data_IF_764575237458
#
_entry.id   IF_764575237458
#
_cell.length_a   1.000
_cell.length_b   1.000
_cell.length_c   1.000
_cell.angle_alpha   90.00
_cell.angle_beta   90.00
_cell.angle_gamma   90.00
#
_symmetry.space_group_name_H-M   'P 1'
#
loop_
_entity.id
_entity.type
_entity.pdbx_description
1 polymer ?
#
# COMPACT_ATOMS: atom_id res chain seq x y z
N UNK A 1 13.45 -11.26 -9.79
CA UNK A 1 12.96 -10.50 -10.02
C UNK A 1 11.91 -11.42 -10.54
N UNK A 2 12.12 -12.11 -11.69
CA UNK A 2 11.20 -13.07 -12.56
C UNK A 2 10.37 -14.15 -10.76
N UNK A 3 10.90 -14.08 -9.98
CA UNK A 3 10.32 -15.08 -8.92
C UNK A 3 9.70 -14.54 -8.43
N UNK A 4 9.63 -13.09 -8.10
CA UNK A 4 8.69 -12.31 -7.34
C UNK A 4 7.26 -12.20 -7.81
N UNK A 5 7.10 -12.06 -9.19
CA UNK A 5 6.13 -11.97 -10.12
C UNK A 5 5.27 -13.80 -10.10
N UNK A 6 6.25 -14.82 -10.30
CA UNK A 6 5.88 -16.28 -10.28
C UNK A 6 5.29 -16.26 -8.82
N UNK A 7 5.88 -15.87 -8.07
CA UNK A 7 5.14 -15.80 -6.62
C UNK A 7 3.87 -15.95 -6.26
N UNK A 8 3.55 -14.68 -6.94
CA UNK A 8 2.18 -13.58 -7.07
C UNK A 8 1.57 -14.62 -8.17
N UNK A 9 1.57 -15.27 -8.99
CA UNK A 9 0.46 -16.16 -9.28
C UNK A 9 0.74 -17.60 -8.88
N UNK A 10 1.34 -17.55 -8.15
CA UNK A 10 1.08 -19.28 -7.52
C UNK A 10 0.17 -19.15 -6.56
N UNK A 11 0.48 -17.78 -5.64
CA UNK A 11 -0.43 -17.73 -5.05
C UNK A 11 -2.32 -17.74 -5.70
N UNK A 12 -2.15 -17.24 -6.30
CA UNK A 12 -3.25 -16.91 -7.69
C UNK A 12 -3.92 -18.44 -7.66
N UNK A 13 -3.36 -19.03 -8.49
CA UNK A 13 -3.18 -20.53 -8.66
C UNK A 13 -4.10 -21.07 -7.62
N UNK A 14 -3.37 -21.26 -6.52
CA UNK A 14 -3.42 -21.72 -5.09
C UNK A 14 -5.54 -21.39 -4.63
N UNK A 15 -4.93 -19.98 -4.21
CA UNK A 15 -6.54 -19.30 -4.62
C UNK A 15 -7.54 -19.70 -5.45
N UNK A 16 -7.43 -19.77 -6.72
CA UNK A 16 -8.36 -20.42 -7.45
C UNK A 16 -8.69 -21.83 -7.35
N UNK A 17 -7.69 -22.56 -7.39
CA UNK A 17 -7.77 -24.36 -7.15
C UNK A 17 -8.90 -24.20 -5.77
N UNK A 18 -8.74 -23.31 -4.91
CA UNK A 18 -10.04 -23.88 -3.67
C UNK A 18 -11.25 -23.44 -3.83
N UNK A 19 -11.17 -22.24 -5.17
CA UNK A 19 -12.43 -22.17 -5.01
C UNK A 19 -13.18 -22.64 -6.75
N UNK A 20 -12.45 -23.59 -6.75
CA UNK A 20 -12.90 -24.34 -8.39
C UNK A 20 -12.87 -23.12 -9.17
N UNK A 21 -12.09 -22.37 -9.84
CA UNK A 21 -12.44 -21.21 -10.76
C UNK A 21 -12.72 -21.67 -11.73
N UNK A 22 -13.15 -21.41 -13.15
CA UNK A 22 -13.31 -21.50 -14.56
C UNK A 22 -11.38 -21.52 -14.62
N UNK A 23 -10.67 -22.51 -15.60
CA UNK A 23 -9.46 -22.15 -16.06
C UNK A 23 -9.17 -21.03 -17.04
N UNK A 24 -9.88 -20.73 -18.04
CA UNK A 24 -10.60 -19.76 -18.86
C UNK A 24 -10.31 -18.59 -18.14
N UNK A 25 -11.46 -18.10 -16.85
CA UNK A 25 -11.22 -16.83 -16.44
C UNK A 25 -9.44 -16.72 -15.63
N UNK A 26 -8.64 -17.84 -14.92
CA UNK A 26 -8.02 -17.83 -14.23
C UNK A 26 -6.67 -17.47 -15.27
N UNK A 27 -6.75 -18.24 -16.54
CA UNK A 27 -5.83 -17.52 -17.40
C UNK A 27 -5.84 -16.14 -17.65
N UNK A 28 -6.74 -15.59 -17.64
CA UNK A 28 -7.01 -13.92 -18.31
C UNK A 28 -5.98 -13.44 -17.05
N UNK A 29 -6.60 -13.48 -16.05
CA UNK A 29 -6.19 -12.87 -14.13
C UNK A 29 -4.95 -13.29 -14.52
N UNK A 30 -4.04 -14.23 -14.67
CA UNK A 30 -2.13 -14.34 -14.69
C UNK A 30 -1.84 -13.06 -15.78
N UNK A 31 -2.30 -12.72 -16.12
CA UNK A 31 -1.47 -11.86 -17.34
C UNK A 31 -2.22 -10.23 -17.81
N UNK A 32 -1.01 -9.46 -17.63
CA UNK A 32 -1.22 -8.01 -17.57
C UNK A 32 -2.47 -7.79 -18.29
N UNK A 33 -3.32 -6.73 -19.14
CA UNK A 33 -3.74 -6.33 -20.39
C UNK A 33 -3.00 -5.65 -21.55
N UNK A 34 -1.71 -5.02 -20.65
CA UNK A 34 -1.18 -4.01 -21.50
C UNK A 34 0.44 -3.53 -20.45
N UNK A 35 1.05 -3.37 -21.23
CA UNK A 35 2.64 -3.13 -20.88
C UNK A 35 2.88 -2.37 -21.70
N UNK A 36 3.78 -0.88 -21.19
CA UNK A 36 4.31 0.37 -21.73
C UNK A 36 5.05 0.61 -21.81
N UNK A 37 6.18 0.76 -22.16
CA UNK A 37 7.44 1.42 -22.14
C UNK A 37 7.74 2.46 -22.39
N UNK A 38 8.25 3.22 -22.58
CA UNK A 38 8.17 4.74 -22.98
C UNK A 38 10.20 4.95 -22.86
N UNK A 39 10.38 5.73 -24.13
CA UNK A 39 11.86 7.09 -23.44
C UNK A 39 11.37 8.02 -23.41
N UNK A 40 11.75 8.65 -22.28
CA UNK A 40 11.41 10.25 -21.64
C UNK A 40 12.52 10.45 -21.54
N UNK A 41 13.03 11.83 -22.87
CA UNK A 41 13.91 12.44 -22.75
C UNK A 41 13.86 13.77 -22.01
N UNK A 42 14.88 13.97 -20.99
CA UNK A 42 14.83 15.24 -20.27
C UNK A 42 15.96 15.83 -20.06
N UNK A 43 15.63 17.46 -20.69
CA UNK A 43 17.06 18.55 -20.26
C UNK A 43 17.21 18.53 -18.82
N UNK A 44 18.44 18.15 -18.96
CA UNK A 44 19.35 18.20 -17.74
C UNK A 44 19.77 19.43 -17.49
N UNK A 45 19.58 20.29 -15.91
CA UNK A 45 20.31 21.51 -15.72
C UNK A 45 21.80 22.04 -16.30
N UNK A 46 22.58 21.37 -16.50
CA UNK A 46 23.97 21.24 -17.93
C UNK A 46 23.21 21.22 -19.33
N UNK A 47 22.31 21.84 -19.65
CA UNK A 47 21.89 22.04 -21.07
C UNK A 47 22.07 20.83 -21.81
N UNK A 48 22.31 19.46 -21.29
CA UNK A 48 22.58 17.77 -22.05
C UNK A 48 21.17 17.07 -21.60
N UNK A 49 20.83 16.42 -22.94
CA UNK A 49 19.05 15.79 -22.53
C UNK A 49 19.77 14.46 -22.12
N UNK A 50 19.36 13.79 -20.99
CA UNK A 50 19.38 12.30 -20.89
C UNK A 50 17.95 11.61 -20.96
N UNK A 51 17.98 10.48 -21.34
CA UNK A 51 16.54 9.39 -22.02
C UNK A 51 16.63 8.80 -20.55
N UNK A 52 15.57 8.73 -19.97
CA UNK A 52 15.31 7.82 -18.72
C UNK A 52 13.97 6.61 -19.39
N UNK A 53 14.16 5.30 -19.41
CA UNK A 53 12.96 4.63 -18.93
C UNK A 53 11.70 4.51 -18.13
N UNK A 54 10.75 4.72 -18.99
CA UNK A 54 9.11 5.17 -17.96
C UNK A 54 8.54 3.84 -18.51
N UNK A 55 7.63 3.14 -17.20
CA UNK A 55 6.61 1.87 -17.55
C UNK A 55 5.52 2.34 -16.88
N UNK A 56 4.41 1.71 -17.61
CA UNK A 56 2.89 1.94 -17.45
C UNK A 56 2.23 0.10 -17.53
N UNK A 57 1.80 -0.39 -16.54
CA UNK A 57 1.46 -1.68 -16.63
C UNK A 57 0.30 -1.11 -16.52
N UNK A 58 -0.92 -1.90 -17.01
CA UNK A 58 -2.20 -1.97 -16.70
C UNK A 58 -2.49 -3.28 -16.77
N UNK A 59 -2.84 -3.43 -15.65
CA UNK A 59 -2.94 -5.01 -15.04
C UNK A 59 -4.51 -5.77 -15.64
N UNK A 60 -5.42 -5.24 -15.12
CA UNK A 60 -6.88 -5.32 -15.52
C UNK A 60 -7.89 -4.29 -14.66
N UNK A 61 -9.16 -4.37 -15.86
CA UNK A 61 -10.12 -3.18 -15.66
C UNK A 61 -11.01 -3.38 -16.08
N UNK A 62 -11.21 -5.15 -15.41
CA UNK A 62 -12.67 -5.50 -15.59
C UNK A 62 -13.64 -5.14 -14.55
N UNK A 63 -13.12 -4.15 -13.28
CA UNK A 63 -14.48 -3.70 -12.41
C UNK A 63 -14.08 -2.45 -12.21
N UNK A 64 -13.40 -1.73 -13.65
CA UNK A 64 -13.42 -0.58 -13.89
C UNK A 64 -11.69 0.15 -13.77
N UNK A 65 -11.57 1.74 -13.72
CA UNK A 65 -10.22 2.23 -14.83
C UNK A 65 -9.20 1.41 -13.77
N UNK A 66 -8.38 1.10 -14.73
CA UNK A 66 -6.61 0.46 -14.03
C UNK A 66 -6.30 2.19 -12.81
N UNK A 67 -5.78 1.67 -11.53
CA UNK A 67 -5.44 2.06 -10.62
C UNK A 67 -4.32 1.43 -9.98
N UNK A 68 -2.85 2.80 -9.69
CA UNK A 68 -1.79 2.41 -8.87
C UNK A 68 -0.85 3.87 -9.48
N UNK A 69 0.14 3.22 -8.26
CA UNK A 69 1.07 4.06 -7.66
C UNK A 69 2.06 4.35 -9.08
N UNK A 70 3.10 5.34 -8.91
CA UNK A 70 3.83 5.61 -9.98
C UNK A 70 5.06 5.93 -9.03
N UNK A 71 5.88 5.24 -9.38
CA UNK A 71 7.92 4.55 -8.21
C UNK A 71 8.71 5.43 -9.32
N UNK A 72 9.89 6.11 -8.63
CA UNK A 72 10.37 6.55 -9.21
C UNK A 72 11.82 5.67 -8.41
N UNK A 73 12.60 5.01 -8.63
CA UNK A 73 13.33 4.38 -8.07
C UNK A 73 14.90 3.70 -9.35
N UNK A 74 16.13 3.61 -8.86
CA UNK A 74 16.90 3.12 -9.29
C UNK A 74 16.75 1.52 -10.43
N UNK A 75 16.18 0.92 -9.07
CA UNK A 75 15.83 -0.76 -9.39
C UNK A 75 14.88 -0.93 -10.24
N UNK A 76 13.93 0.60 -10.25
CA UNK A 76 12.53 -0.04 -10.84
C UNK A 76 12.69 -0.67 -12.54
N UNK A 77 11.74 -1.60 -12.55
CA UNK A 77 12.31 -2.59 -14.28
C UNK A 77 10.90 -3.56 -14.20
N UNK A 78 10.60 -3.89 -15.28
CA UNK A 78 9.46 -4.30 -15.97
C UNK A 78 8.52 -5.31 -15.12
N UNK A 79 9.67 -6.41 -14.32
CA UNK A 79 8.77 -7.13 -13.74
C UNK A 79 8.52 -6.98 -12.72
N UNK A 80 8.99 -6.19 -11.85
CA UNK A 80 8.12 -5.26 -10.40
C UNK A 80 6.96 -4.54 -10.75
N UNK A 81 6.97 -3.74 -11.70
CA UNK A 81 5.44 -3.05 -12.30
C UNK A 81 4.85 -3.94 -12.05
N UNK A 82 4.84 -5.12 -13.46
CA UNK A 82 3.76 -6.18 -13.50
C UNK A 82 3.62 -6.64 -11.95
N UNK A 83 4.41 -6.87 -11.13
CA UNK A 83 4.29 -7.67 -9.69
C UNK A 83 3.16 -6.84 -9.05
N UNK A 84 3.59 -5.66 -8.64
CA UNK A 84 2.92 -4.56 -7.93
C UNK A 84 1.76 -4.00 -8.84
N UNK A 85 1.12 -4.41 -9.82
CA UNK A 85 0.40 -3.85 -11.05
C UNK A 85 -0.47 -5.00 -10.30
N UNK A 86 -0.13 -6.23 -10.28
CA UNK A 86 -1.34 -7.34 -9.96
C UNK A 86 -1.77 -7.22 -8.68
N UNK A 87 -0.86 -7.17 -7.65
CA UNK A 87 -1.12 -6.73 -5.92
C UNK A 87 -1.98 -5.14 -6.02
N UNK A 88 -2.26 -4.69 -7.11
CA UNK A 88 -3.13 -3.15 -7.01
C UNK A 88 -4.22 -3.85 -7.78
N UNK A 89 -4.53 -4.71 -8.35
CA UNK A 89 -6.20 -5.54 -8.84
C UNK A 89 -6.42 -6.14 -7.88
N UNK A 90 -5.68 -6.75 -6.78
CA UNK A 90 -6.00 -7.83 -5.81
C UNK A 90 -6.97 -6.77 -4.57
N UNK A 91 -5.88 -5.72 -4.47
CA UNK A 91 -5.92 -5.07 -3.37
C UNK A 91 -7.29 -4.01 -3.70
N UNK A 92 -7.94 -3.56 -4.87
CA UNK A 92 -8.76 -3.00 -5.36
C UNK A 92 -10.05 -4.36 -5.33
N UNK A 93 -9.93 -5.26 -5.65
CA UNK A 93 -11.16 -6.39 -5.41
C UNK A 93 -11.11 -6.70 -3.99
N UNK A 94 -10.70 -7.02 -3.24
CA UNK A 94 -10.32 -7.14 -1.47
C UNK A 94 -10.76 -5.90 -0.92
N UNK A 95 -10.47 -4.32 -1.17
CA UNK A 95 -10.81 -2.71 -0.44
C UNK A 95 -12.91 -2.74 -1.35
N UNK A 96 -13.05 -3.87 -2.43
CA UNK A 96 -14.23 -3.41 -2.84
C UNK A 96 -14.41 -2.30 -3.82
N UNK A 97 -13.35 -1.45 -4.38
CA UNK A 97 -13.71 -0.37 -4.79
C UNK A 97 -13.67 -0.71 -6.63
N UNK A 98 -14.29 0.58 -7.15
CA UNK A 98 -14.41 -0.27 -8.83
C UNK A 98 -13.28 0.22 -9.83
N UNK A 99 -12.05 0.12 -8.81
CA UNK A 99 -10.76 0.11 -9.53
C UNK A 99 -10.61 -1.58 -10.49
N UNK A 100 -9.52 -1.25 -11.12
CA UNK A 100 -8.45 -2.21 -11.84
C UNK A 100 -7.44 -1.97 -10.89
N UNK A 101 -6.22 -2.71 -11.84
CA UNK A 101 -5.13 -2.17 -11.07
C UNK A 101 -4.03 -2.11 -12.17
N UNK A 102 -3.68 -1.06 -11.71
CA UNK A 102 -2.39 -0.33 -12.68
C UNK A 102 -1.02 -0.17 -11.61
N UNK A 103 0.09 0.04 -12.29
CA UNK A 103 1.23 0.52 -11.86
C UNK A 103 2.28 0.91 -12.84
N UNK A 104 2.52 1.84 -12.29
CA UNK A 104 4.03 2.64 -13.40
C UNK A 104 5.18 2.82 -12.47
N UNK A 105 6.16 3.14 -12.96
CA UNK A 105 7.90 3.44 -12.47
C UNK A 105 8.50 4.02 -13.58
N UNK A 106 9.42 4.44 -13.19
CA UNK A 106 10.47 5.50 -14.13
C UNK A 106 11.89 4.89 -13.04
N UNK A 107 12.78 4.28 -14.26
CA UNK A 107 13.97 3.83 -13.41
C UNK A 107 15.27 5.25 -13.46
N UNK A 108 14.99 5.92 -12.26
CA UNK A 108 15.88 6.71 -11.94
C UNK A 108 16.61 7.09 -10.74
N UNK A 109 17.40 7.80 -10.15
CA UNK A 109 18.43 8.15 -9.02
C UNK A 109 17.48 9.03 -8.91
N UNK A 110 16.78 9.97 -7.87
CA UNK A 110 15.86 10.69 -7.93
C UNK A 110 17.23 11.73 -6.85
N UNK A 111 17.35 11.15 -6.25
CA UNK A 111 18.65 12.25 -5.13
C UNK A 111 19.50 13.09 -5.95
N UNK A 112 19.89 12.33 -7.08
CA UNK A 112 20.75 13.06 -8.11
C UNK A 112 19.95 13.95 -9.27
N UNK A 113 18.71 14.39 -9.03
CA UNK A 113 18.22 15.27 -10.06
C UNK A 113 17.79 16.47 -9.00
N UNK A 114 18.28 17.69 -9.57
CA UNK A 114 17.53 18.72 -8.63
C UNK A 114 15.93 18.98 -9.11
N UNK A 115 15.10 19.91 -8.14
CA UNK A 115 13.97 19.63 -8.07
C UNK A 115 12.85 20.00 -9.57
N UNK A 116 13.71 21.11 -10.37
CA UNK A 116 13.49 21.42 -11.54
C UNK A 116 13.66 20.29 -12.80
N UNK A 117 15.00 19.63 -12.49
CA UNK A 117 14.80 18.22 -13.54
C UNK A 117 13.81 16.85 -12.97
N UNK A 118 13.52 16.73 -11.69
CA UNK A 118 12.44 16.31 -11.47
C UNK A 118 11.09 16.38 -11.79
N UNK A 119 10.70 17.96 -11.82
CA UNK A 119 9.85 18.31 -12.87
C UNK A 119 9.62 18.13 -14.19
N UNK A 120 10.61 18.25 -14.57
CA UNK A 120 10.53 17.67 -16.69
C UNK A 120 11.03 16.59 -16.33
N UNK A 121 10.93 15.23 -15.64
CA UNK A 121 10.68 14.12 -15.76
C UNK A 121 9.20 13.63 -15.63
N UNK A 122 8.88 14.37 -14.51
CA UNK A 122 7.50 14.24 -14.48
C UNK A 122 6.65 14.51 -15.33
N UNK A 123 6.14 15.53 -15.96
CA UNK A 123 6.03 16.26 -17.00
C UNK A 123 6.64 15.68 -18.51
N UNK A 124 7.96 14.68 -18.57
CA UNK A 124 7.95 13.98 -19.74
C UNK A 124 7.37 12.73 -19.26
N UNK A 125 7.26 11.86 -18.70
CA UNK A 125 6.45 10.89 -18.03
C UNK A 125 5.06 11.13 -18.13
N UNK A 126 4.35 12.23 -18.43
CA UNK A 126 2.91 12.30 -18.50
C UNK A 126 2.75 12.75 -19.87
N UNK A 127 3.58 13.54 -20.60
CA UNK A 127 3.45 13.04 -22.19
C UNK A 127 3.82 11.97 -23.02
N UNK A 128 4.69 11.06 -22.10
CA UNK A 128 4.82 9.84 -22.98
C UNK A 128 3.48 8.31 -22.45
N UNK A 129 2.54 9.41 -21.68
CA UNK A 129 1.72 8.12 -21.30
C UNK A 129 0.09 8.66 -21.49
N UNK A 130 0.41 9.97 -22.20
CA UNK A 130 -1.43 11.00 -21.92
C UNK A 130 -2.10 10.03 -22.46
N UNK A 131 -1.70 9.40 -23.67
CA UNK A 131 -2.95 8.49 -24.10
C UNK A 131 -3.54 7.44 -23.69
N UNK A 132 -2.66 6.67 -22.46
CA UNK A 132 -3.10 5.80 -21.81
C UNK A 132 -3.57 5.86 -20.53
N UNK A 133 -2.90 7.34 -20.06
CA UNK A 133 -3.74 7.55 -18.33
C UNK A 133 -5.24 8.22 -18.90
N UNK A 134 -5.41 8.55 -17.79
CA UNK A 134 -6.98 9.26 -18.23
C UNK A 134 -7.88 9.01 -16.63
N UNK A 135 -8.79 10.27 -16.20
CA UNK A 135 -9.66 9.65 -15.46
C UNK A 135 -10.80 9.01 -15.46
N UNK A 136 -11.01 8.03 -16.74
CA UNK A 136 -11.84 7.10 -16.91
C UNK A 136 -11.08 5.68 -17.18
N UNK A 137 -9.67 5.76 -17.78
CA UNK A 137 -9.19 4.64 -18.09
C UNK A 137 -7.86 4.06 -17.45
N UNK A 138 -7.27 5.11 -16.99
CA UNK A 138 -5.85 4.74 -15.66
C UNK A 138 -5.50 5.80 -14.67
N UNK A 139 -5.20 5.77 -13.86
CA UNK A 139 -5.82 6.80 -12.53
C UNK A 139 -4.16 6.42 -11.72
N UNK A 140 -3.18 7.65 -11.90
CA UNK A 140 -1.95 6.96 -11.46
C UNK A 140 -2.09 7.85 -9.91
N UNK A 141 -1.38 7.20 -8.85
CA UNK A 141 -1.07 7.80 -7.75
C UNK A 141 0.16 7.98 -7.29
N UNK A 142 0.46 8.91 -5.82
CA UNK A 142 2.21 8.33 -5.21
C UNK A 142 2.57 6.95 -5.20
N UNK A 143 3.83 6.89 -5.35
CA UNK A 143 4.45 5.66 -4.67
C UNK A 143 5.72 5.86 -4.18
N UNK A 144 6.61 5.02 -4.11
CA UNK A 144 8.03 5.31 -3.74
C UNK A 144 8.55 6.03 -4.57
N UNK A 145 9.53 7.52 -3.86
CA UNK A 145 10.09 8.41 -4.44
C UNK A 145 9.08 9.44 -5.28
N UNK A 146 7.95 9.20 -5.27
CA UNK A 146 6.60 10.42 -5.81
C UNK A 146 5.71 11.06 -4.57
N UNK A 147 5.60 11.86 -5.00
CA UNK A 147 4.63 12.70 -3.71
C UNK A 147 3.64 13.67 -4.09
N UNK A 148 3.07 14.08 -3.46
CA UNK A 148 2.00 15.28 -3.92
C UNK A 148 1.99 16.45 -4.94
N UNK A 149 3.59 16.44 -4.83
CA UNK A 149 4.13 17.82 -5.66
C UNK A 149 3.94 17.22 -7.29
N UNK A 150 4.55 16.08 -7.18
CA UNK A 150 4.80 15.44 -8.82
C UNK A 150 3.55 15.06 -9.00
N UNK A 151 2.74 14.72 -8.34
CA UNK A 151 0.86 14.77 -8.62
C UNK A 151 0.34 16.16 -9.48
N UNK A 152 0.76 17.18 -8.62
CA UNK A 152 0.50 18.47 -9.05
C UNK A 152 1.07 18.29 -10.64
N UNK A 153 2.25 18.16 -10.82
CA UNK A 153 2.84 18.41 -12.10
C UNK A 153 2.37 17.78 -13.42
N UNK A 154 2.42 16.34 -13.00
CA UNK A 154 1.44 15.36 -13.94
C UNK A 154 -0.12 15.80 -13.85
N UNK A 155 -0.96 15.81 -13.02
CA UNK A 155 -2.36 16.79 -13.52
C UNK A 155 -1.88 18.29 -14.84
N UNK A 156 -1.46 18.97 -14.26
CA UNK A 156 -1.21 20.14 -14.55
C UNK A 156 -0.71 19.89 -16.09
N UNK A 157 0.40 19.32 -16.14
CA UNK A 157 0.68 18.24 -17.67
C UNK A 157 -0.40 18.05 -18.56
N UNK A 158 -1.03 17.61 -17.65
CA UNK A 158 -1.84 16.32 -18.26
C UNK A 158 -3.45 17.32 -19.07
N UNK A 159 -3.21 18.39 -18.06
CA UNK A 159 -4.47 19.26 -18.24
C UNK A 159 -4.15 19.98 -19.35
N UNK A 160 -3.00 20.71 -19.92
CA UNK A 160 -2.16 21.16 -20.80
C UNK A 160 -2.53 20.37 -22.44
N UNK A 161 -2.33 19.05 -21.89
CA UNK A 161 -2.37 18.44 -23.02
C UNK A 161 -3.77 18.31 -23.83
N UNK A 162 -4.79 18.18 -22.50
CA UNK A 162 -6.27 18.29 -23.07
C UNK A 162 -6.73 19.16 -22.93
N UNK A 163 -6.51 20.33 -23.02
CA UNK A 163 -6.71 21.61 -23.14
C UNK A 163 -7.93 21.94 -21.91
N UNK A 164 -8.16 21.31 -21.28
CA UNK A 164 -9.21 21.35 -20.04
C UNK A 164 -8.68 20.88 -18.32
N UNK A 165 -8.73 21.63 -17.42
CA UNK A 165 -8.23 21.33 -15.85
C UNK A 165 -9.40 19.39 -15.89
N UNK A 166 -8.23 18.59 -15.62
CA UNK A 166 -8.39 17.19 -15.23
C UNK A 166 -8.12 16.86 -14.27
N UNK A 167 -8.57 17.90 -12.76
CA UNK A 167 -8.30 16.42 -11.70
C UNK A 167 -8.02 15.38 -11.45
N UNK A 168 -9.50 14.57 -11.67
CA UNK A 168 -9.48 13.15 -11.43
C UNK A 168 -8.48 12.45 -12.12
N UNK A 169 -7.60 12.70 -12.74
CA UNK A 169 -6.03 11.98 -13.92
C UNK A 169 -5.91 11.14 -12.81
N UNK A 170 -5.37 11.89 -11.75
CA UNK A 170 -4.37 11.20 -10.62
C UNK A 170 -4.73 12.14 -9.58
N UNK A 171 -4.29 10.54 -8.12
CA UNK A 171 -5.23 11.03 -6.75
C UNK A 171 -3.51 10.97 -6.16
N UNK A 172 -3.59 11.55 -4.70
CA UNK A 172 -2.96 11.75 -3.34
C UNK A 172 -2.13 13.20 -4.26
N UNK A 173 -3.01 14.59 -5.06
CA UNK A 173 -2.47 15.58 -4.87
C UNK A 173 -2.64 16.30 -3.90
N UNK A 174 -1.84 18.20 -3.74
CA UNK A 174 -1.96 18.73 -2.25
C UNK A 174 -3.51 19.09 -2.88
N UNK A 175 -4.08 19.39 -1.49
CA UNK A 175 -5.62 19.46 -1.00
C UNK A 175 -5.96 21.12 -1.84
N UNK A 176 -4.81 22.03 -2.22
CA UNK A 176 -5.21 23.43 -2.82
C UNK A 176 -5.34 23.20 -4.12
N UNK A 177 -5.00 21.85 -4.90
CA UNK A 177 -5.27 21.41 -5.68
C UNK A 177 -6.51 20.18 -6.05
N UNK A 178 -7.35 19.96 -5.30
CA UNK A 178 -8.25 19.30 -4.95
C UNK A 178 -8.01 18.03 -4.76
N UNK A 179 -6.83 17.72 -4.03
CA UNK A 179 -6.78 16.29 -3.04
C UNK A 179 -7.80 15.98 -2.07
N UNK A 180 -7.63 15.05 -1.78
CA UNK A 180 -8.86 14.94 -0.32
C UNK A 180 -8.47 15.10 1.04
N UNK A 181 -9.04 15.49 1.79
CA UNK A 181 -9.02 15.80 2.86
C UNK A 181 -8.91 14.41 3.54
N UNK A 182 -7.85 13.85 4.41
CA UNK A 182 -7.45 12.59 5.33
C UNK A 182 -6.88 11.49 4.83
N UNK A 183 -6.18 12.07 3.69
CA UNK A 183 -5.84 11.27 2.94
C UNK A 183 -3.90 10.85 3.04
N UNK A 184 -3.64 11.70 4.00
CA UNK A 184 -2.48 11.76 4.37
C UNK A 184 -1.88 10.35 5.98
N UNK A 185 -3.41 10.43 6.54
CA UNK A 185 -3.30 9.39 7.19
C UNK A 185 -3.80 8.03 7.27
N UNK A 186 -4.57 8.18 5.56
CA UNK A 186 -5.82 6.85 5.24
C UNK A 186 -5.10 5.78 5.59
N UNK A 187 -4.27 5.52 5.38
CA UNK A 187 -3.31 3.91 5.37
C UNK A 187 -3.35 3.52 6.59
N UNK A 188 -2.79 4.18 7.90
CA UNK A 188 -2.73 4.24 9.16
C UNK A 188 -4.17 3.97 9.38
N UNK A 189 -5.14 4.59 9.18
CA UNK A 189 -6.15 4.67 10.35
C UNK A 189 -6.88 3.60 9.83
N UNK A 190 -7.39 3.41 8.24
CA UNK A 190 -7.80 1.89 8.12
C UNK A 190 -6.90 1.00 8.69
N UNK A 191 -5.41 1.00 8.63
CA UNK A 191 -4.62 -0.18 9.13
C UNK A 191 -5.25 -0.52 10.71
N UNK A 192 -5.93 0.58 11.03
CA UNK A 192 -6.13 0.87 12.74
C UNK A 192 -7.75 0.43 12.85
N UNK A 193 -8.33 1.08 11.73
CA UNK A 193 -9.80 0.13 11.77
C UNK A 193 -9.61 -1.82 11.69
N UNK A 194 -8.95 -1.98 10.81
CA UNK A 194 -8.36 -3.45 10.62
C UNK A 194 -8.12 -3.90 12.12
N UNK A 195 -7.29 -3.62 12.78
CA UNK A 195 -6.59 -3.75 13.65
C UNK A 195 -7.74 -4.11 15.19
N UNK A 196 -8.39 -2.69 15.13
CA UNK A 196 -9.57 -3.35 15.77
C UNK A 196 -10.58 -4.13 16.19
N UNK A 197 -10.85 -4.58 14.06
CA UNK A 197 -11.87 -5.74 14.22
C UNK A 197 -11.14 -7.30 14.74
N UNK A 198 -10.36 -6.89 13.94
CA UNK A 198 -8.90 -8.16 14.62
C UNK A 198 -9.57 -8.95 16.35
N UNK A 199 -9.20 -7.50 16.99
CA UNK A 199 -9.26 -7.75 18.41
C UNK A 199 -10.56 -8.17 19.14
N UNK A 200 -11.47 -7.55 18.30
CA UNK A 200 -12.92 -7.67 18.69
C UNK A 200 -12.93 -9.57 18.18
N UNK A 201 -12.54 -9.81 16.79
CA UNK A 201 -13.11 -11.71 16.38
C UNK A 201 -12.23 -12.32 17.21
N UNK A 202 -11.10 -11.99 17.93
CA UNK A 202 -10.03 -12.37 18.37
C UNK A 202 -10.11 -12.41 19.99
N UNK A 203 -11.20 -11.54 20.84
CA UNK A 203 -11.94 -11.33 22.06
C UNK A 203 -10.75 -10.95 22.96
N UNK A 204 -9.78 -10.50 22.54
CA UNK A 204 -8.58 -9.38 23.38
C UNK A 204 -8.77 -8.04 23.95
N UNK A 205 -8.68 -8.56 25.36
CA UNK A 205 -8.96 -7.08 26.18
C UNK A 205 -7.64 -6.73 25.97
N UNK A 206 -8.19 -4.99 25.78
CA UNK A 206 -7.23 -3.43 24.66
C UNK A 206 -5.93 -3.65 26.33
N UNK A 207 -6.02 -3.63 27.53
CA UNK A 207 -5.45 -3.58 28.57
C UNK A 207 -4.55 -4.69 28.78
N UNK A 208 -4.49 -5.64 27.75
CA UNK A 208 -3.43 -6.88 28.06
C UNK A 208 -2.64 -6.86 26.05
N UNK A 209 -3.07 -5.43 25.25
CA UNK A 209 -2.40 -5.89 24.19
C UNK A 209 -1.19 -4.37 24.88
N UNK A 210 -0.04 -5.20 23.69
CA UNK A 210 0.62 -4.39 23.88
C UNK A 210 1.49 -4.14 22.02
N UNK A 211 2.37 -3.22 21.48
CA UNK A 211 2.55 -3.38 20.28
C UNK A 211 3.97 -2.84 19.68
N UNK A 212 4.68 -3.21 18.61
CA UNK A 212 5.72 -3.09 18.25
C UNK A 212 5.43 -2.46 16.67
N UNK A 213 6.15 -1.76 16.52
CA UNK A 213 5.94 -0.53 15.18
C UNK A 213 7.20 -0.98 14.27
N UNK A 214 7.15 -1.67 13.40
CA UNK A 214 8.73 -1.20 12.83
C UNK A 214 8.78 -0.34 11.53
N UNK A 215 9.39 0.72 11.77
CA UNK A 215 9.27 1.84 10.73
C UNK A 215 8.12 3.08 11.33
N UNK A 216 8.54 4.08 11.81
CA UNK A 216 8.35 5.05 12.28
C UNK A 216 8.58 6.70 10.74
N UNK A 217 8.26 6.38 10.33
CA UNK A 217 7.46 6.92 8.42
C UNK A 217 6.05 7.14 8.61
N UNK A 218 5.57 7.91 7.24
CA UNK A 218 4.11 7.91 7.46
C UNK A 218 3.16 7.52 7.93
N UNK A 219 3.20 5.97 7.59
CA UNK A 219 2.44 5.32 8.17
C UNK A 219 2.33 4.89 9.63
N UNK A 220 3.93 3.99 9.76
CA UNK A 220 3.97 3.32 11.19
C UNK A 220 4.08 4.85 12.41
N UNK A 221 4.28 5.86 11.94
CA UNK A 221 3.90 6.75 13.11
C UNK A 221 2.82 7.33 13.74
N UNK A 222 1.81 7.28 11.95
CA UNK A 222 0.23 7.90 12.47
C UNK A 222 -0.49 6.40 12.78
N UNK A 223 -0.04 5.42 12.66
CA UNK A 223 -0.33 4.01 13.33
C UNK A 223 -0.55 3.86 14.50
N UNK A 224 0.72 4.33 15.21
CA UNK A 224 1.37 4.59 16.22
C UNK A 224 0.62 5.44 17.23
N UNK A 225 0.52 6.61 16.82
CA UNK A 225 0.02 7.93 17.34
C UNK A 225 -1.56 7.53 17.60
N UNK A 226 -2.57 6.79 16.05
CA UNK A 226 -3.91 6.69 16.42
C UNK A 226 -4.05 5.85 17.66
N UNK A 227 -3.18 4.62 17.54
CA UNK A 227 -3.71 3.34 18.73
C UNK A 227 -3.01 4.03 19.87
N UNK A 228 -1.78 4.55 20.23
CA UNK A 228 -1.56 5.97 21.66
C UNK A 228 -2.73 6.30 21.70
N UNK A 229 -3.36 7.03 20.79
CA UNK A 229 -4.53 8.03 21.88
C UNK A 229 -5.50 7.24 22.06
N UNK A 230 -5.72 6.12 20.88
CA UNK A 230 -7.17 5.18 21.34
C UNK A 230 -6.85 4.27 22.82
N UNK A 231 -5.57 4.80 22.93
CA UNK A 231 -4.76 3.96 24.51
C UNK A 231 -4.56 2.41 24.52
N UNK A 232 -3.95 2.35 23.50
CA UNK A 232 -2.83 1.03 23.25
C UNK A 232 -1.64 1.27 24.07
N UNK A 233 -1.13 0.04 24.56
CA UNK A 233 0.53 0.36 24.92
C UNK A 233 1.70 0.04 23.76
N UNK A 234 2.20 1.03 23.04
CA UNK A 234 3.16 1.04 22.21
C UNK A 234 4.17 0.97 23.18
N UNK A 235 4.90 -0.43 22.86
CA UNK A 235 6.61 -0.96 23.67
C UNK A 235 7.07 -0.50 22.75
N UNK A 236 7.18 -0.19 21.42
CA UNK A 236 8.38 -0.14 20.78
C UNK A 236 8.11 0.28 19.14
N UNK A 237 9.20 1.45 19.23
CA UNK A 237 8.79 1.82 17.84
C UNK A 237 10.38 1.49 16.84
N UNK A 238 10.48 2.20 15.91
CA UNK A 238 12.07 1.65 14.99
C UNK A 238 12.22 3.06 13.58
N UNK A 239 12.92 3.45 13.13
CA UNK A 239 13.31 4.22 11.83
C UNK A 239 14.43 3.59 10.93
N UNK A 240 15.04 3.89 10.31
CA UNK A 240 16.21 3.79 9.52
C UNK A 240 17.85 3.49 10.06
N UNK A 241 17.84 4.39 11.67
CA UNK A 241 18.74 4.02 12.51
C UNK A 241 18.52 3.09 13.55
N UNK A 242 17.54 2.37 14.17
CA UNK A 242 17.41 1.76 14.57
C UNK A 242 16.45 1.55 15.84
N UNK A 243 15.81 1.19 16.45
CA UNK A 243 14.73 0.92 17.47
C UNK A 243 14.70 1.24 18.91
N UNK A 244 13.61 1.66 19.55
CA UNK A 244 13.66 2.33 20.98
C UNK A 244 12.79 1.43 21.73
N UNK A 245 12.76 1.03 22.87
CA UNK A 245 12.23 -0.30 23.59
C UNK A 245 11.44 0.61 24.95
N UNK A 246 10.25 0.51 25.26
CA UNK A 246 9.70 0.39 26.98
C UNK A 246 8.86 -0.72 27.04
N UNK A 247 9.07 -1.13 28.22
CA UNK A 247 8.24 -2.54 28.41
C UNK A 247 6.75 -2.04 28.64
N UNK A 248 7.09 -0.62 29.73
CA UNK A 248 5.45 0.31 30.75
C UNK A 248 4.99 1.05 29.18
N UNK A 249 5.64 1.09 28.05
CA UNK A 249 4.95 1.95 27.07
C UNK A 249 5.29 3.01 26.59
N UNK A 250 5.54 4.08 25.49
CA UNK A 250 6.45 4.61 24.95
C UNK A 250 5.24 5.92 24.85
N UNK A 251 5.35 7.09 25.13
CA UNK A 251 4.61 8.24 25.08
C UNK A 251 4.82 8.86 23.25
N UNK A 252 4.23 8.44 22.86
CA UNK A 252 4.04 8.39 21.09
C UNK A 252 4.35 10.14 20.81
N UNK A 253 3.17 10.85 21.64
CA UNK A 253 3.42 12.51 20.81
C UNK A 253 5.23 13.03 21.66
N UNK A 254 5.87 12.28 22.60
CA UNK A 254 7.17 12.67 23.10
C UNK A 254 8.08 12.29 22.11
N UNK A 255 8.32 10.66 21.72
CA UNK A 255 8.97 10.06 20.37
C UNK A 255 8.43 11.17 19.25
N UNK A 256 7.49 11.56 18.68
CA UNK A 256 7.14 12.14 17.10
C UNK A 256 7.96 13.67 17.68
N UNK A 257 7.69 14.19 18.54
CA UNK A 257 8.48 15.60 19.03
C UNK A 257 9.66 15.39 18.89
N UNK A 258 10.30 14.39 19.45
CA UNK A 258 12.10 14.01 19.93
C UNK A 258 12.50 13.85 18.63
N UNK A 259 11.58 13.00 17.33
CA UNK A 259 12.28 12.48 15.96
C UNK A 259 12.24 13.69 15.02
N UNK A 260 11.00 14.78 15.42
CA UNK A 260 11.08 15.72 14.25
C UNK A 260 12.24 17.17 14.94
N UNK A 261 13.19 16.88 15.86
CA UNK A 261 14.04 17.41 16.77
C UNK A 261 15.14 16.83 15.69
N UNK A 262 15.37 15.53 16.28
CA UNK A 262 16.64 15.07 16.46
C UNK A 262 16.83 14.11 14.86
N UNK A 263 16.06 14.20 14.02
CA UNK A 263 15.92 13.21 12.70
C UNK A 263 15.54 11.57 13.08
N UNK A 264 15.31 11.37 14.23
CA UNK A 264 15.45 9.64 14.67
C UNK A 264 14.70 9.43 15.75
N UNK A 265 14.74 8.35 15.97
CA UNK A 265 13.66 8.04 17.45
C UNK A 265 14.86 7.53 18.04
N UNK A 266 16.24 7.03 18.13
CA UNK A 266 17.08 6.74 18.61
C UNK A 266 17.61 7.95 19.52
N UNK A 267 17.88 7.30 21.18
CA UNK A 267 18.23 7.87 22.01
C UNK A 267 17.09 8.69 22.46
N UNK A 268 15.99 8.26 22.31
CA UNK A 268 14.61 8.83 23.16
C UNK A 268 14.53 8.77 24.39
N UNK A 269 14.52 9.77 25.61
CA UNK A 269 14.30 9.34 27.12
C UNK A 269 13.16 8.77 27.32
N UNK A 270 13.94 7.78 28.35
CA UNK A 270 12.88 7.20 28.94
C UNK A 270 13.06 5.73 28.26
N UNK A 271 13.51 5.36 26.94
CA UNK A 271 13.74 4.10 25.96
C UNK A 271 14.98 3.69 25.85
N UNK A 272 15.35 2.02 26.05
CA UNK A 272 16.10 1.39 25.24
C UNK A 272 16.33 1.42 23.96
N UNK A 273 17.82 2.10 23.79
CA UNK A 273 17.86 1.26 22.39
C UNK A 273 17.71 0.23 21.77
N UNK A 274 17.30 -0.31 20.57
CA UNK A 274 17.32 -1.51 20.38
C UNK A 274 17.82 -1.65 19.06
N UNK A 275 18.49 -2.92 18.09
CA UNK A 275 18.19 -2.90 16.98
C UNK A 275 17.39 -2.94 16.33
N UNK A 276 17.19 -3.23 14.88
CA UNK A 276 15.34 -3.16 14.21
C UNK A 276 15.05 -4.45 14.34
N UNK A 277 16.09 -6.25 14.27
CA UNK A 277 16.01 -7.00 14.40
C UNK A 277 15.26 -7.43 15.62
N UNK A 278 15.71 -6.64 16.65
CA UNK A 278 15.42 -6.85 18.16
C UNK A 278 14.07 -6.45 18.17
N UNK A 279 14.13 -5.60 17.51
CA UNK A 279 12.07 -5.01 17.90
C UNK A 279 11.15 -5.99 17.37
N UNK A 280 11.44 -6.35 16.17
CA UNK A 280 10.74 -8.05 15.89
C UNK A 280 10.33 -9.01 16.37
N UNK A 281 11.68 -9.03 17.55
CA UNK A 281 11.81 -10.59 18.42
C UNK A 281 10.87 -10.16 19.71
N UNK A 282 10.19 -8.63 19.57
CA UNK A 282 9.83 -8.28 20.96
C UNK A 282 8.37 -9.73 21.31
N UNK A 283 8.52 -9.81 23.03
CA UNK A 283 7.63 -10.48 23.01
C UNK A 283 6.20 -9.69 23.63
N UNK A 284 5.70 -9.25 22.47
CA UNK A 284 4.45 -8.15 22.16
C UNK A 284 2.60 -9.09 21.77
N UNK A 285 1.89 -8.36 21.88
CA UNK A 285 0.87 -9.43 20.98
C UNK A 285 0.89 -8.73 19.82
N UNK A 286 1.01 -7.69 18.94
CA UNK A 286 1.02 -7.38 18.25
C UNK A 286 2.13 -6.86 17.13
N UNK A 287 3.04 -7.17 15.93
CA UNK A 287 3.51 -7.04 15.75
C UNK A 287 3.28 -6.11 14.12
N UNK A 288 3.48 -4.95 14.05
CA UNK A 288 2.89 -3.48 12.62
C UNK A 288 4.45 -3.53 12.06
N UNK A 289 4.57 -4.50 10.56
CA UNK A 289 5.49 -3.77 10.13
C UNK A 289 5.18 -2.56 8.88
N UNK A 290 5.63 -1.18 9.27
CA UNK A 290 5.37 -0.36 8.30
C UNK A 290 6.18 0.23 7.61
N UNK A 291 7.24 -0.54 7.02
CA UNK A 291 8.58 -0.36 6.57
C UNK A 291 9.22 -1.34 5.05
N UNK A 292 9.93 -1.85 5.05
CA UNK A 292 10.74 -2.22 4.34
C UNK A 292 9.79 -3.62 3.95
N UNK A 293 9.88 -4.38 2.55
CA UNK A 293 9.54 -5.27 2.24
C UNK A 293 10.60 -6.30 2.11
N UNK A 294 9.85 -7.71 2.92
CA UNK A 294 10.73 -9.45 3.38
C UNK A 294 11.47 -9.06 4.55
N UNK A 295 11.39 -7.83 5.26
CA UNK A 295 11.86 -7.34 6.80
C UNK A 295 11.96 -8.68 7.58
N UNK A 296 10.78 -9.71 7.49
CA UNK A 296 10.47 -10.73 8.49
C UNK A 296 10.63 -11.80 7.33
N UNK A 297 11.69 -13.01 7.52
CA UNK A 297 12.28 -14.03 6.32
C UNK A 297 12.15 -15.20 7.04
N UNK A 298 13.05 -15.93 6.57
CA UNK A 298 13.30 -17.18 6.66
C UNK A 298 14.10 -17.52 7.99
N UNK A 299 15.01 -16.00 8.10
CA UNK A 299 16.45 -16.13 9.08
C UNK A 299 15.92 -15.84 10.34
N UNK A 300 14.87 -15.18 10.67
CA UNK A 300 14.12 -14.31 11.67
C UNK A 300 12.47 -15.02 11.92
N UNK A 301 11.77 -15.11 11.24
CA UNK A 301 10.71 -15.74 11.49
C UNK A 301 10.26 -16.70 12.49
N UNK A 302 11.39 -17.90 12.94
CA UNK A 302 11.29 -18.91 13.90
C UNK A 302 11.43 -17.61 15.57
N UNK A 303 11.90 -16.75 15.51
CA UNK A 303 11.78 -15.78 16.33
C UNK A 303 11.73 -14.73 16.65
N UNK A 304 9.95 -14.49 15.94
CA UNK A 304 8.72 -13.56 16.01
C UNK A 304 7.82 -14.30 16.99
N UNK A 305 7.46 -14.12 17.96
CA UNK A 305 6.82 -13.74 19.19
C UNK A 305 5.63 -13.07 19.02
N UNK A 306 5.13 -12.42 18.65
CA UNK A 306 3.89 -11.79 18.13
C UNK A 306 2.55 -12.65 17.91
N UNK A 307 1.43 -12.59 18.62
CA UNK A 307 0.13 -13.34 18.00
C UNK A 307 -0.41 -12.81 16.81
N UNK A 308 0.07 -11.81 16.55
CA UNK A 308 -0.62 -11.11 15.50
C UNK A 308 0.73 -9.96 14.81
N UNK A 309 0.31 -10.14 13.22
CA UNK A 309 1.16 -9.25 12.55
C UNK A 309 0.37 -8.90 11.54
N UNK A 310 0.65 -7.21 11.55
CA UNK A 310 -0.46 -6.22 11.11
C UNK A 310 0.21 -5.83 10.03
N UNK A 311 0.04 -6.07 8.53
CA UNK A 311 0.70 -5.56 7.43
C UNK A 311 0.88 -4.31 6.94
N UNK A 312 1.36 -3.47 7.22
CA UNK A 312 0.83 -1.72 7.17
C UNK A 312 1.77 -1.45 6.16
N UNK A 313 3.75 -1.71 5.67
CA UNK A 313 4.52 -2.55 4.90
C UNK A 313 3.56 -3.06 3.62
N UNK A 314 3.95 -2.72 2.39
CA UNK A 314 3.58 -4.01 1.11
C UNK A 314 4.92 -4.74 1.44
N UNK A 315 3.93 -6.46 1.07
CA UNK A 315 5.39 -7.46 1.44
C UNK A 315 5.95 -7.49 2.12
N UNK A 316 6.09 -7.47 3.57
CA UNK A 316 6.94 -7.49 4.79
C UNK A 316 7.28 -8.13 5.35
N UNK A 317 7.01 -9.94 4.76
CA UNK A 317 7.01 -10.93 4.91
C UNK A 317 7.08 -12.03 3.37
N UNK A 318 8.47 -12.78 3.49
CA UNK A 318 8.67 -13.44 2.48
C UNK A 318 7.71 -14.53 2.74
N UNK A 319 7.67 -15.16 1.37
CA UNK A 319 6.36 -16.88 1.24
C UNK A 319 7.22 -17.83 2.27
N UNK A 320 8.62 -18.05 2.59
CA UNK A 320 8.82 -18.82 3.04
C UNK A 320 8.79 -18.77 4.69
N UNK A 321 8.87 -17.11 5.35
CA UNK A 321 8.58 -16.70 6.18
C UNK A 321 7.17 -17.15 6.71
N UNK A 322 6.63 -16.43 5.94
CA UNK A 322 4.84 -17.22 6.02
C UNK A 322 4.56 -18.41 6.24
N UNK A 323 4.77 -19.48 6.17
CA UNK A 323 5.06 -21.12 6.33
C UNK A 323 5.51 -21.35 7.67
N UNK A 324 6.34 -20.60 8.34
CA UNK A 324 7.02 -20.93 9.48
C UNK A 324 6.00 -20.08 10.45
N UNK A 325 5.69 -18.70 10.21
CA UNK A 325 4.70 -18.22 11.03
C UNK A 325 3.40 -18.54 11.28
N UNK A 326 2.58 -19.52 10.17
CA UNK A 326 1.71 -20.15 9.90
C UNK A 326 1.77 -21.20 10.99
N UNK A 327 2.85 -22.08 11.06
CA UNK A 327 3.49 -22.97 11.83
C UNK A 327 2.90 -23.11 13.41
N UNK A 328 3.60 -21.42 13.79
CA UNK A 328 3.30 -20.82 15.07
C UNK A 328 2.19 -20.17 15.34
N UNK A 329 1.27 -20.92 14.66
CA UNK A 329 -0.46 -20.05 15.02
C UNK A 329 -0.12 -18.60 14.71
N UNK A 330 0.54 -18.37 14.47
CA UNK A 330 0.69 -16.46 14.29
C UNK A 330 -0.65 -16.06 13.30
N UNK A 331 -1.17 -15.08 13.49
CA UNK A 331 -2.20 -14.46 12.73
C UNK A 331 -1.83 -13.78 11.95
N UNK A 332 -1.50 -13.28 10.40
CA UNK A 332 -1.14 -12.46 9.86
C UNK A 332 -2.06 -11.84 9.07
N UNK A 333 -2.46 -10.79 9.37
CA UNK A 333 -3.17 -9.76 8.60
C UNK A 333 -2.81 -9.34 7.35
N UNK A 334 -3.51 -9.42 6.18
CA UNK A 334 -2.21 -9.52 5.21
C UNK A 334 -2.22 -7.89 4.74
N UNK A 335 -1.41 -7.37 4.10
CA UNK A 335 -1.37 -5.92 3.38
C UNK A 335 -2.38 -5.75 1.98
N UNK A 336 -3.04 -6.80 1.01
CA UNK A 336 -3.85 -6.13 0.79
C UNK A 336 -4.84 -5.52 1.51
N UNK A 337 -5.59 -5.81 2.69
CA UNK A 337 -6.55 -5.59 3.80
C UNK A 337 -5.81 -4.71 4.55
N UNK A 338 -4.98 -4.60 4.82
CA UNK A 338 -4.51 -3.94 6.25
C UNK A 338 -4.22 -2.74 5.89
N UNK A 339 -3.45 -2.09 5.35
CA UNK A 339 -2.95 -0.60 4.15
C UNK A 339 -3.71 -0.36 3.04
N UNK A 340 -4.79 -1.19 2.92
CA UNK A 340 -5.89 -0.53 1.67
C UNK A 340 -6.53 0.71 1.92
N UNK A 341 -6.59 1.38 3.21
CA UNK A 341 -6.96 2.51 3.33
C UNK A 341 -6.48 3.64 2.21
N UNK A 342 -5.38 3.47 2.15
CA UNK A 342 -4.84 4.71 1.20
C UNK A 342 -5.52 4.65 -0.05
N UNK A 343 -5.36 3.47 -0.60
CA UNK A 343 -6.66 3.45 -2.13
C UNK A 343 -8.09 3.59 -1.60
N UNK A 344 -8.76 3.43 -1.03
CA UNK A 344 -10.03 3.67 -0.21
C UNK A 344 -9.99 5.18 -0.52
N UNK A 345 -9.35 6.06 0.08
CA UNK A 345 -9.42 7.26 -0.33
C UNK A 345 -9.15 7.69 -1.43
N UNK A 346 -8.28 7.34 -1.92
CA UNK A 346 -8.02 7.79 -3.60
C UNK A 346 -9.24 7.72 -4.20
N UNK A 347 -9.71 6.40 -4.11
CA UNK A 347 -10.74 6.69 -5.08
C UNK A 347 -11.93 7.65 -4.42
N UNK A 348 -12.33 7.96 -3.50
CA UNK A 348 -13.08 8.75 -2.56
C UNK A 348 -12.52 10.68 -2.77
N UNK A 349 -11.02 10.19 -3.36
CA UNK A 349 -10.77 11.58 -3.84
C UNK A 349 -10.84 12.24 -5.48
N UNK A 350 -10.87 11.12 -6.17
CA UNK A 350 -11.46 10.54 -7.83
C UNK A 350 -12.94 10.81 -7.74
N UNK A 351 -13.82 10.23 -6.81
CA UNK A 351 -15.11 10.89 -6.79
C UNK A 351 -15.26 12.25 -6.77
N UNK A 352 -15.22 12.53 -6.14
CA UNK A 352 -14.89 14.06 -5.59
C UNK A 352 -14.22 15.25 -6.86
N UNK A 353 -13.57 14.52 -7.32
CA UNK A 353 -13.07 15.32 -8.55
C UNK A 353 -13.92 15.21 -9.43
N UNK A 354 -14.34 13.90 -9.93
CA UNK A 354 -15.63 14.09 -11.36
C UNK A 354 -16.34 14.75 -10.66
N UNK A 355 -16.73 14.92 -9.35
CA UNK A 355 -18.33 15.72 -8.88
C UNK A 355 -17.73 16.62 -8.66
N UNK A 356 -17.08 17.20 -8.65
CA UNK A 356 -16.43 18.36 -8.80
C UNK A 356 -17.00 19.00 -7.00
N UNK A 357 -17.26 18.46 -6.21
CA UNK A 357 -18.11 18.30 -4.63
C UNK A 357 -16.78 17.28 -3.94
N UNK A 358 -16.27 18.12 -3.01
CA UNK A 358 -15.30 17.93 -2.07
C UNK A 358 -15.71 17.64 -0.49
N UNK A 359 -15.62 16.67 -0.16
CA UNK A 359 -16.20 15.75 1.51
C UNK A 359 -15.49 16.41 2.60
N UNK A 360 -15.63 16.83 3.62
CA UNK A 360 -15.36 16.99 4.81
C UNK A 360 -14.79 15.78 5.58
N UNK A 361 -13.38 16.12 6.02
CA UNK A 361 -12.41 15.17 6.22
C UNK A 361 -13.33 14.19 7.18
N UNK A 362 -14.20 14.21 8.48
CA UNK A 362 -15.27 13.69 8.75
C UNK A 362 -15.66 12.79 7.86
N UNK A 363 -16.37 13.07 6.64
CA UNK A 363 -17.20 12.12 5.96
C UNK A 363 -16.07 11.27 5.30
N UNK A 364 -15.35 11.89 5.20
CA UNK A 364 -13.69 11.02 4.24
C UNK A 364 -13.74 10.10 5.20
N UNK A 365 -13.38 10.13 6.68
CA UNK A 365 -12.89 9.41 7.64
C UNK A 365 -14.25 8.15 7.68
N UNK A 366 -15.59 8.61 7.73
CA UNK A 366 -16.46 7.38 8.43
C UNK A 366 -16.81 6.65 7.10
N UNK A 367 -16.41 6.99 5.83
CA UNK A 367 -16.86 6.50 4.84
C UNK A 367 -15.57 5.41 4.05
N UNK A 368 -14.14 5.82 4.92
CA UNK A 368 -13.19 4.76 5.43
C UNK A 368 -13.90 4.30 5.90
N UNK A 369 -13.92 4.35 7.26
CA UNK A 369 -14.27 3.51 8.70
C UNK A 369 -15.20 1.82 7.86
N UNK A 370 -16.53 2.63 6.92
CA UNK A 370 -17.82 1.71 6.50
C UNK A 370 -17.15 0.64 5.59
N UNK A 371 -16.23 1.32 4.46
CA UNK A 371 -15.58 0.51 3.61
C UNK A 371 -14.24 -0.24 4.10
N UNK A 372 -13.91 -0.12 5.14
CA UNK A 372 -12.72 -1.17 5.39
C UNK A 372 -13.06 -2.02 6.00
N UNK A 373 -14.23 -2.02 7.23
CA UNK A 373 -14.85 -2.63 7.53
C UNK A 373 -15.38 -4.05 7.09
N UNK A 374 -16.40 -3.86 6.25
CA UNK A 374 -16.71 -4.19 5.16
C UNK A 374 -16.13 -5.50 4.71
N UNK A 375 -15.21 -4.64 3.71
CA UNK A 375 -13.65 -5.59 3.16
C UNK A 375 -13.36 -6.41 4.03
N UNK A 376 -12.78 -6.05 5.73
CA UNK A 376 -12.44 -6.65 6.18
C UNK A 376 -13.44 -8.08 7.42
N UNK A 377 -14.99 -7.66 7.14
CA UNK A 377 -16.02 -9.08 7.39
C UNK A 377 -15.97 -10.06 6.60
N UNK A 378 -15.24 -9.50 5.20
CA UNK A 378 -15.35 -10.64 3.71
C UNK A 378 -14.59 -11.39 4.05
N UNK A 379 -13.24 -10.76 4.09
CA UNK A 379 -12.14 -11.25 4.51
C UNK A 379 -11.99 -12.53 5.22
N UNK A 380 -12.25 -12.09 6.81
CA UNK A 380 -12.83 -12.67 7.86
C UNK A 380 -13.97 -14.23 7.69
N UNK A 381 -15.08 -13.35 7.43
CA UNK A 381 -15.63 -14.97 6.67
C UNK A 381 -15.33 -15.53 5.90
N UNK A 382 -14.36 -15.77 4.83
CA UNK A 382 -13.95 -16.42 4.08
C UNK A 382 -13.06 -17.27 4.63
N UNK A 383 -12.13 -16.57 5.58
CA UNK A 383 -11.03 -17.32 6.20
C UNK A 383 -11.90 -18.30 6.97
N UNK A 384 -12.76 -18.04 7.96
CA UNK A 384 -13.46 -18.81 8.62
C UNK A 384 -14.31 -20.11 8.21
N UNK A 385 -15.28 -19.74 6.37
CA UNK A 385 -15.36 -20.79 5.95
C UNK A 385 -14.59 -21.54 5.10
N UNK A 386 -13.33 -21.72 5.11
CA UNK A 386 -11.93 -22.69 5.09
C UNK A 386 -11.37 -23.28 6.04
N UNK A 387 -12.02 -22.94 7.22
CA UNK A 387 -11.62 -23.45 8.00
C UNK A 387 -10.45 -23.81 8.76
N UNK A 388 -8.99 -22.31 8.34
CA UNK A 388 -7.99 -21.86 8.85
C UNK A 388 -7.71 -20.69 9.19
N UNK A 389 -6.60 -20.09 9.70
CA UNK A 389 -6.49 -19.13 9.83
C UNK A 389 -5.47 -18.28 8.73
N UNK A 390 -5.78 -18.68 7.23
CA UNK A 390 -4.46 -17.84 6.18
C UNK A 390 -5.67 -17.15 5.72
N UNK A 391 -5.25 -15.96 6.13
CA UNK A 391 -6.19 -14.49 6.30
C UNK A 391 -5.85 -14.08 4.90
N UNK A 392 -4.24 -14.27 4.28
CA UNK A 392 -3.81 -13.38 2.59
C UNK A 392 -4.60 -14.81 1.65
N UNK A 393 -4.72 -15.84 1.78
CA UNK A 393 -5.41 -16.94 1.11
C UNK A 393 -6.82 -16.59 0.73
N UNK A 394 -7.50 -15.77 1.82
CA UNK A 394 -9.09 -16.00 1.96
C UNK A 394 -8.96 -14.05 1.35
N UNK A 395 -8.10 -13.16 1.50
CA UNK A 395 -8.10 -12.11 0.75
C UNK A 395 -7.87 -12.41 -0.94
N UNK A 396 -7.03 -13.24 -1.46
CA UNK A 396 -6.85 -13.74 -2.66
C UNK A 396 -8.40 -14.20 -3.28
N UNK A 397 -9.08 -15.23 -2.60
CA UNK A 397 -9.94 -15.70 -2.63
C UNK A 397 -11.33 -14.53 -2.90
N UNK A 398 -11.09 -13.89 -2.22
CA UNK A 398 -12.52 -12.70 -1.90
C UNK A 398 -12.16 -11.87 -3.20
N UNK A 399 -11.40 -11.89 -3.60
CA UNK A 399 -10.60 -10.53 -4.43
C UNK A 399 -10.83 -11.43 -5.79
N UNK A 400 -10.68 -12.54 -6.31
CA UNK A 400 -10.87 -13.23 -7.54
C UNK A 400 -12.35 -14.06 -7.28
N UNK A 401 -12.39 -13.82 -6.53
CA UNK A 401 -14.33 -14.15 -6.72
C UNK A 401 -15.18 -13.08 -7.38
N UNK A 402 -14.56 -11.87 -6.76
CA UNK A 402 -14.82 -10.99 -7.10
C UNK A 402 -14.59 -10.11 -9.15
N UNK A 403 -13.92 -10.75 -9.13
CA UNK A 403 -12.96 -10.88 -10.76
C UNK A 403 -13.63 -11.57 -11.24
N UNK A 404 -13.88 -12.69 -10.93
CA UNK A 404 -14.50 -14.02 -12.05
C UNK A 404 -16.03 -13.83 -12.05
N UNK A 405 -17.00 -13.05 -11.19
CA UNK A 405 -18.02 -12.46 -11.28
C UNK A 405 -18.13 -11.39 -12.13
N UNK A 406 -17.07 -10.78 -12.39
CA UNK A 406 -17.60 -9.73 -13.42
C UNK A 406 -17.03 -10.07 -14.35
N UNK A 407 -16.33 -10.56 -14.85
CA UNK A 407 -15.78 -11.42 -15.99
C UNK A 407 -16.87 -12.05 -16.73
N UNK A 408 -17.51 -13.33 -15.82
CA UNK A 408 -18.89 -14.09 -16.18
C UNK A 408 -20.11 -12.99 -16.45
N UNK A 409 -20.27 -12.07 -16.03
CA UNK A 409 -21.14 -10.81 -16.47
C UNK A 409 -20.84 -9.97 -17.68
N UNK A 410 -19.68 -10.31 -17.71
CA UNK A 410 -19.24 -9.36 -18.82
C UNK A 410 -19.22 -10.02 -20.30
N UNK A 411 -19.58 -11.44 -19.96
CA UNK A 411 -19.49 -12.57 -21.17
C UNK A 411 -18.05 -12.51 -21.88
N UNK A 412 -17.10 -12.64 -21.17
CA UNK A 412 -15.63 -12.96 -21.25
C UNK A 412 -15.27 -14.14 -20.60
#
# INVERSE_FOLDING_TARGET
>A
MAEQFKGVINQLNKAGEIININHDELEILKKPDRVIEVSLPVLMDNGRIKVFTGYRVQYNNIRGPYKGGIRFHPKVNLDEVKTLAFWMTIKCAVADIPYGGGKGGVTVDVKKLSNNELERLARAYTRGFADFIGPTKDIPAPDVYTNPQIMAWIMDEYSHIKGENTPAVVTGKPVEINGSLGRNIATSLGGFYVFEQVLGKMNMKKNKISLAVQGFGNVGMNFALIAFNAGYKIAAVSDSKGAIYNEQGLNIKEVLSHKQTTGSVINFKGAKNITNEKLLELPVEILAPAALEGVINGKNASKIKAKIILELGNGPITPEAEIKLREKNILIVPDVLANSGGVIVSYFEWVQNLQHYYWEQTKVEANLEKQIISAFKAVWQTMENQGNKDMRTAAYIVAIEKLAKALEIRGI
#
